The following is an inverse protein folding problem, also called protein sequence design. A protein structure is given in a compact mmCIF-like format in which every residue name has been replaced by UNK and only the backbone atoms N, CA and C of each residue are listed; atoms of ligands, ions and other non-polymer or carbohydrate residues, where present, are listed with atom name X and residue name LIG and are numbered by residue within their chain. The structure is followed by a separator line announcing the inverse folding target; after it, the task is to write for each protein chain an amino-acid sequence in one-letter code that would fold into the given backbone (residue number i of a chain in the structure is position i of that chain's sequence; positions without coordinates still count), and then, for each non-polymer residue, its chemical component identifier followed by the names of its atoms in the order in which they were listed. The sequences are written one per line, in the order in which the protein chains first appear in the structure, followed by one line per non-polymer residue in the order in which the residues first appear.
data_IF_227172753766
#
_entry.id   IF_227172753766
#
_cell.length_a   1.000
_cell.length_b   1.000
_cell.length_c   1.000
_cell.angle_alpha   90.00
_cell.angle_beta   90.00
_cell.angle_gamma   90.00
#
_symmetry.space_group_name_H-M   'P 1'
#
loop_
_entity.id
_entity.type
_entity.pdbx_description
1 polymer ?
#
# COMPACT_ATOMS: atom_id res chain seq x y z
N UNK A 1 6.38 2.48 77.66
CA UNK A 1 6.33 1.03 76.92
C UNK A 1 5.83 1.65 75.54
N UNK A 2 7.12 2.31 74.59
CA UNK A 2 6.36 2.95 73.40
C UNK A 2 5.81 1.58 71.95
N UNK A 3 5.12 1.75 72.02
CA UNK A 3 4.38 1.05 70.32
C UNK A 3 4.52 2.05 69.10
N UNK A 4 5.52 1.84 68.40
CA UNK A 4 5.80 1.90 66.85
C UNK A 4 4.77 1.15 65.91
N UNK A 5 3.49 1.61 65.29
CA UNK A 5 2.78 1.44 64.59
C UNK A 5 3.46 1.25 62.86
N UNK A 6 3.71 0.29 62.93
CA UNK A 6 4.37 0.23 61.26
C UNK A 6 3.21 0.21 59.83
N UNK A 7 2.97 1.67 60.04
CA UNK A 7 2.16 1.88 58.53
C UNK A 7 2.74 1.03 57.48
N UNK A 8 2.77 -0.21 56.67
CA UNK A 8 3.07 -0.86 55.71
C UNK A 8 1.91 -0.22 54.47
N UNK A 9 3.15 0.82 53.61
CA UNK A 9 2.44 1.05 52.84
C UNK A 9 2.70 0.87 51.48
N UNK A 10 1.41 -0.40 51.42
CA UNK A 10 1.45 -1.23 49.89
C UNK A 10 1.25 -0.05 48.74
N UNK A 11 2.57 0.36 48.28
CA UNK A 11 2.66 0.60 46.96
C UNK A 11 2.29 -0.54 45.87
N UNK A 12 1.18 -0.26 45.43
CA UNK A 12 0.42 -0.83 44.13
C UNK A 12 1.25 0.29 42.80
N UNK A 13 1.92 -0.78 42.42
CA UNK A 13 2.54 0.15 40.69
C UNK A 13 2.17 -0.85 40.03
N UNK A 14 1.11 0.34 39.15
CA UNK A 14 0.27 0.23 38.21
C UNK A 14 1.74 0.15 37.26
N UNK A 15 1.99 -0.89 36.52
CA UNK A 15 3.22 -0.99 35.51
C UNK A 15 2.60 -0.61 34.29
N UNK A 16 3.19 0.58 33.87
CA UNK A 16 2.75 1.64 32.66
C UNK A 16 3.24 0.07 31.24
N UNK A 17 1.90 0.20 30.57
CA UNK A 17 2.58 -0.71 29.32
C UNK A 17 3.52 -0.57 28.48
N UNK A 18 4.67 -1.71 28.55
CA UNK A 18 5.83 -1.05 27.94
C UNK A 18 5.46 -1.40 26.24
N UNK A 19 5.54 0.07 25.61
CA UNK A 19 4.83 -0.25 24.19
C UNK A 19 6.67 -0.90 23.79
N UNK A 20 6.76 -1.24 23.19
CA UNK A 20 7.55 -2.14 22.46
C UNK A 20 7.66 -1.58 21.12
N UNK A 21 8.72 -0.38 20.95
CA UNK A 21 9.06 0.19 19.04
C UNK A 21 9.53 -0.82 18.70
N UNK A 22 9.09 -1.43 17.65
CA UNK A 22 9.08 -2.36 16.67
C UNK A 22 9.53 -1.65 15.33
N UNK A 23 10.83 -1.65 14.99
CA UNK A 23 11.55 -0.86 14.03
C UNK A 23 12.08 -1.56 12.70
N UNK A 24 11.00 -2.43 12.16
CA UNK A 24 10.86 -3.34 11.28
C UNK A 24 9.76 -3.91 11.01
N UNK A 25 9.30 -4.13 9.70
CA UNK A 25 7.85 -4.56 9.03
C UNK A 25 8.37 -6.18 10.14
N UNK A 26 6.90 -6.62 10.43
CA UNK A 26 6.70 -8.43 10.55
C UNK A 26 6.73 -8.84 9.79
N UNK A 27 6.89 -10.59 10.11
CA UNK A 27 6.59 -11.34 9.00
C UNK A 27 5.60 -11.85 8.55
N UNK A 28 5.29 -12.14 7.23
CA UNK A 28 4.10 -12.67 6.33
C UNK A 28 2.89 -13.29 7.50
N UNK A 29 3.49 -14.00 7.89
CA UNK A 29 2.40 -14.90 8.81
C UNK A 29 2.12 -14.47 10.08
N UNK A 30 2.59 -12.70 10.02
CA UNK A 30 2.01 -12.42 11.43
C UNK A 30 1.54 -10.88 11.03
N UNK A 31 1.09 -10.39 9.71
CA UNK A 31 0.12 -10.06 8.74
C UNK A 31 -0.92 -9.95 9.40
N UNK A 32 -2.36 -8.82 9.60
CA UNK A 32 -3.18 -8.24 10.07
C UNK A 32 -3.89 -8.76 9.57
N UNK A 33 -5.22 -8.85 9.50
CA UNK A 33 -6.61 -8.82 8.09
C UNK A 33 -5.93 -7.73 7.26
N UNK A 34 -6.18 -6.85 8.31
CA UNK A 34 -6.33 -5.05 6.93
C UNK A 34 -4.92 -5.30 6.04
N UNK A 35 -3.41 -5.46 6.24
CA UNK A 35 -2.10 -5.98 5.78
C UNK A 35 -2.61 -6.87 4.46
N UNK A 36 -2.86 -7.99 5.05
CA UNK A 36 -3.46 -9.03 3.96
C UNK A 36 -4.65 -8.58 3.30
N UNK A 37 -5.84 -7.58 3.51
CA UNK A 37 -6.09 -7.15 2.62
C UNK A 37 -5.71 -6.10 1.60
N UNK A 38 -4.77 -5.28 2.12
CA UNK A 38 -3.45 -4.68 1.24
C UNK A 38 -3.39 -5.16 0.25
N UNK A 39 -2.82 -6.53 0.68
CA UNK A 39 -1.74 -7.48 -0.22
C UNK A 39 -2.55 -7.61 -1.37
N UNK A 40 -3.82 -8.19 -0.73
CA UNK A 40 -4.94 -8.49 -2.37
C UNK A 40 -5.43 -7.74 -3.19
N UNK A 41 -5.85 -6.33 -2.56
CA UNK A 41 -6.34 -5.84 -3.49
C UNK A 41 -4.73 -4.87 -4.44
N UNK A 42 -3.65 -4.56 -3.70
CA UNK A 42 -2.95 -4.70 -4.92
C UNK A 42 -2.64 -5.40 -5.74
N UNK A 43 -2.83 -7.19 -5.25
CA UNK A 43 -2.45 -7.60 -6.40
C UNK A 43 -4.02 -7.83 -7.76
N UNK A 44 -4.61 -7.68 -6.70
CA UNK A 44 -5.85 -7.80 -7.74
C UNK A 44 -6.20 -5.85 -8.89
N UNK A 45 -5.31 -5.19 -8.36
CA UNK A 45 -5.18 -3.94 -8.92
C UNK A 45 -4.15 -3.59 -10.14
N UNK A 46 -3.33 -5.01 -9.65
CA UNK A 46 -2.09 -5.07 -10.61
C UNK A 46 -2.43 -6.58 -11.75
N UNK A 47 -2.84 -7.30 -11.65
CA UNK A 47 -2.85 -8.16 -12.30
C UNK A 47 -3.39 -8.07 -14.01
N UNK A 48 -4.56 -7.93 -13.63
CA UNK A 48 -4.40 -7.28 -15.45
C UNK A 48 -3.32 -6.88 -16.40
N UNK A 49 -2.48 -5.86 -15.76
CA UNK A 49 -1.45 -5.31 -16.40
C UNK A 49 0.05 -6.75 -15.92
N UNK A 50 -0.09 -7.59 -15.48
CA UNK A 50 1.29 -8.30 -15.95
C UNK A 50 1.49 -8.20 -14.23
N UNK A 51 1.18 -7.04 -13.26
CA UNK A 51 2.03 -6.98 -12.36
C UNK A 51 1.02 -7.22 -10.57
N UNK A 52 0.08 -7.98 -10.66
CA UNK A 52 -0.23 -8.38 -9.19
C UNK A 52 0.66 -9.12 -8.14
N UNK A 53 1.38 -10.12 -8.07
CA UNK A 53 2.13 -10.44 -7.43
C UNK A 53 3.60 -9.09 -7.15
N UNK A 54 3.54 -8.91 -7.85
CA UNK A 54 4.65 -7.30 -8.19
C UNK A 54 3.80 -6.35 -7.17
N UNK A 55 3.22 -5.75 -6.91
CA UNK A 55 2.00 -4.51 -7.04
C UNK A 55 1.53 -4.72 -5.43
N UNK A 56 1.71 -6.23 -5.46
CA UNK A 56 1.31 -7.02 -3.47
C UNK A 56 3.04 -6.47 -3.13
N UNK A 57 3.73 -7.08 -3.41
CA UNK A 57 5.27 -7.19 -3.14
C UNK A 57 5.42 -5.55 -2.77
N UNK A 58 5.35 -4.83 -3.49
CA UNK A 58 5.70 -3.03 -3.33
C UNK A 58 4.96 -2.83 -2.29
N UNK A 59 3.61 -2.97 -1.68
CA UNK A 59 2.79 -2.42 -1.06
C UNK A 59 4.12 -3.28 0.09
N UNK A 60 4.42 -4.83 0.51
CA UNK A 60 4.70 -4.77 1.70
C UNK A 60 5.91 -4.44 1.86
N UNK A 61 7.02 -4.28 0.70
CA UNK A 61 7.87 -3.63 0.69
C UNK A 61 8.42 -2.07 1.43
N UNK A 62 7.73 -1.61 0.93
CA UNK A 62 7.38 0.16 0.71
C UNK A 62 6.40 0.55 2.37
N UNK A 63 5.20 -0.34 2.56
CA UNK A 63 4.78 0.55 3.59
C UNK A 63 4.18 -0.57 4.85
N UNK A 64 5.25 -1.79 4.57
CA UNK A 64 4.96 -3.05 5.55
C UNK A 64 2.97 -3.52 5.24
N UNK A 65 2.70 -3.18 3.75
CA UNK A 65 1.32 -3.78 3.66
C UNK A 65 0.32 -2.47 4.39
N UNK A 66 0.38 -1.12 4.25
CA UNK A 66 0.09 -0.04 4.61
C UNK A 66 0.29 0.21 5.85
N UNK A 67 1.12 -0.20 6.68
CA UNK A 67 1.28 -0.02 8.47
C UNK A 67 1.96 1.30 8.44
N UNK A 68 2.72 1.40 8.01
CA UNK A 68 3.50 3.23 7.64
C UNK A 68 3.67 3.20 5.69
N UNK A 69 2.96 4.32 6.70
CA UNK A 69 2.35 5.04 5.02
C UNK A 69 3.27 6.57 4.16
N UNK A 70 4.47 6.53 6.07
CA UNK A 70 5.42 8.12 5.47
C UNK A 70 6.50 7.75 5.75
N UNK A 71 7.32 8.57 4.67
CA UNK A 71 8.48 8.51 4.60
C UNK A 71 9.19 9.81 4.54
N UNK A 72 9.67 9.99 5.89
CA UNK A 72 10.32 11.78 6.29
C UNK A 72 11.83 11.76 5.10
N UNK A 73 12.54 10.58 4.94
CA UNK A 73 13.94 10.65 4.79
C UNK A 73 14.22 10.67 3.22
N UNK A 74 13.15 10.30 2.34
CA UNK A 74 12.91 10.24 1.33
C UNK A 74 11.07 10.92 1.42
N UNK A 75 10.64 12.35 0.55
CA UNK A 75 9.55 12.78 0.46
C UNK A 75 8.57 11.51 -0.31
N UNK A 76 8.45 10.55 0.11
CA UNK A 76 7.11 9.89 -0.46
C UNK A 76 6.18 8.99 0.27
N UNK A 77 5.19 8.45 -0.21
CA UNK A 77 4.12 8.78 1.00
C UNK A 77 3.07 7.52 0.08
N UNK A 78 1.93 7.04 0.82
CA UNK A 78 0.85 5.65 0.38
C UNK A 78 1.42 4.75 0.92
N UNK A 79 1.00 3.67 0.30
CA UNK A 79 0.68 2.21 0.89
C UNK A 79 2.31 1.51 -0.38
N UNK A 80 2.08 2.71 -1.74
CA UNK A 80 3.53 2.22 -2.73
C UNK A 80 4.62 3.14 -2.51
N UNK A 81 4.51 4.02 -1.60
CA UNK A 81 5.58 4.68 -1.34
C UNK A 81 6.08 5.46 -2.20
N UNK A 82 4.87 6.28 -3.00
CA UNK A 82 5.00 7.57 -4.40
C UNK A 82 6.05 8.36 -4.01
N UNK A 83 6.91 8.40 -4.61
CA UNK A 83 7.53 9.90 -4.48
C UNK A 83 7.00 11.75 -4.93
N UNK A 84 6.75 11.97 -4.21
CA UNK A 84 5.90 13.56 -3.60
C UNK A 84 5.94 14.04 -5.10
N UNK A 85 7.43 14.48 -5.12
CA UNK A 85 7.90 15.68 -6.24
C UNK A 85 7.56 14.87 -7.70
N UNK A 86 7.68 14.05 -7.61
CA UNK A 86 7.46 13.43 -8.92
C UNK A 86 6.06 12.78 -9.24
N UNK A 87 4.94 12.79 -8.51
CA UNK A 87 3.72 12.82 -8.37
C UNK A 87 3.47 14.29 -8.87
N UNK A 88 3.87 15.75 -7.95
CA UNK A 88 3.50 17.02 -8.42
C UNK A 88 4.01 17.38 -9.97
N UNK A 89 4.89 16.66 -10.47
CA UNK A 89 4.89 16.87 -12.27
C UNK A 89 4.54 16.74 -13.10
N UNK A 90 3.61 15.58 -12.62
CA UNK A 90 2.28 15.01 -13.47
C UNK A 90 1.56 15.74 -13.40
N UNK A 91 1.32 16.73 -12.91
CA UNK A 91 0.25 17.94 -12.63
C UNK A 91 0.52 19.51 -13.17
N UNK A 92 0.47 19.67 -14.45
CA UNK A 92 0.71 20.75 -14.69
C UNK A 92 0.28 22.51 -14.19
N UNK A 93 -0.52 21.63 -13.24
CA UNK A 93 -1.22 22.98 -12.43
C UNK A 93 -0.94 22.98 -10.59
N UNK A 94 -0.15 21.99 -10.69
CA UNK A 94 0.30 22.23 -9.32
C UNK A 94 1.76 23.04 -9.21
N UNK A 95 2.05 23.85 -8.39
CA UNK A 95 3.62 24.20 -8.08
C UNK A 95 4.29 23.81 -6.67
N UNK A 96 5.67 23.12 -7.07
CA UNK A 96 6.38 22.49 -6.42
C UNK A 96 6.85 22.98 -4.81
N UNK A 97 5.78 23.09 -3.87
CA UNK A 97 6.37 23.47 -2.68
C UNK A 97 6.18 23.14 -1.17
N UNK A 98 6.15 23.00 -0.31
CA UNK A 98 5.65 22.48 0.91
C UNK A 98 4.34 22.53 1.09
N UNK A 99 3.41 23.63 1.08
CA UNK A 99 2.00 23.04 1.02
C UNK A 99 1.39 21.87 -0.14
N UNK A 100 2.35 22.30 -1.23
CA UNK A 100 1.50 20.77 -1.91
C UNK A 100 2.47 19.65 -1.77
N UNK A 101 3.41 19.50 -1.26
CA UNK A 101 3.70 18.67 -1.26
C UNK A 101 2.79 18.06 0.26
N UNK A 102 2.71 18.80 1.32
CA UNK A 102 2.12 18.18 2.39
C UNK A 102 0.20 17.69 1.39
N UNK A 103 0.07 18.75 1.04
CA UNK A 103 -1.09 18.25 0.20
C UNK A 103 -1.39 16.61 -0.90
N UNK A 104 -0.66 16.79 -1.48
CA UNK A 104 -0.34 15.44 -2.49
C UNK A 104 0.30 14.14 -1.57
N UNK A 105 0.95 14.46 -0.27
CA UNK A 105 1.32 13.13 0.58
C UNK A 105 0.35 13.19 1.48
N UNK A 106 -1.03 13.78 1.99
CA UNK A 106 -2.10 13.40 2.84
C UNK A 106 -2.62 12.18 1.67
N UNK A 107 -3.35 13.09 0.52
CA UNK A 107 -4.09 12.51 -0.60
C UNK A 107 -3.06 10.56 -0.75
N UNK A 108 -2.12 10.65 -0.90
CA UNK A 108 -1.16 9.54 -1.41
C UNK A 108 -1.57 8.44 -0.09
N UNK A 109 -1.73 8.70 1.44
CA UNK A 109 -1.59 7.94 2.88
C UNK A 109 -3.60 8.42 2.87
N UNK A 110 -4.54 8.53 2.46
CA UNK A 110 -5.81 8.58 2.82
C UNK A 110 -6.47 7.74 1.75
N UNK A 111 -6.07 8.08 0.45
CA UNK A 111 -6.67 7.70 -0.86
C UNK A 111 -5.75 6.31 -1.05
N UNK A 112 -6.13 5.18 -1.10
CA UNK A 112 -5.62 3.61 -1.25
C UNK A 112 -5.21 3.83 -2.91
N UNK A 113 -6.50 3.84 -3.20
CA UNK A 113 -7.04 3.95 -5.04
C UNK A 113 -6.10 5.00 -6.16
N UNK A 114 -6.49 6.44 -5.24
CA UNK A 114 -5.09 7.36 -6.19
C UNK A 114 -3.61 6.65 -5.85
N UNK A 115 -3.71 6.36 -4.56
CA UNK A 115 -2.16 5.41 -4.02
C UNK A 115 -1.64 4.24 -5.20
N UNK A 116 -2.84 3.69 -5.72
CA UNK A 116 -2.59 2.47 -6.52
C UNK A 116 -2.58 2.87 -8.19
N UNK A 117 -3.06 3.87 -8.25
CA UNK A 117 -2.93 4.38 -9.58
C UNK A 117 -1.85 4.82 -10.15
N UNK A 118 -1.25 5.87 -9.05
CA UNK A 118 0.31 6.43 -9.00
C UNK A 118 1.01 5.45 -9.05
N UNK A 119 0.86 4.18 -8.73
CA UNK A 119 2.30 3.12 -8.43
C UNK A 119 1.68 2.11 -9.91
N UNK A 120 1.18 1.71 -10.30
CA UNK A 120 0.47 1.39 -11.59
C UNK A 120 0.99 2.07 -12.77
N UNK A 121 0.84 3.68 -13.10
CA UNK A 121 1.16 4.36 -14.36
C UNK A 121 2.57 4.30 -14.02
N UNK A 122 3.22 4.44 -12.92
CA UNK A 122 4.38 4.54 -12.71
C UNK A 122 5.38 2.88 -13.04
N UNK A 123 4.55 1.46 -12.76
CA UNK A 123 5.34 0.35 -13.35
C UNK A 123 5.08 0.21 -14.98
N UNK A 124 4.01 0.85 -15.67
CA UNK A 124 3.82 0.98 -16.96
C UNK A 124 4.91 1.58 -17.42
N UNK A 125 4.86 3.00 -17.13
CA UNK A 125 6.18 4.22 -17.72
C UNK A 125 7.31 3.36 -17.85
N UNK A 126 7.42 2.37 -16.52
CA UNK A 126 8.67 1.50 -16.74
C UNK A 126 9.10 0.30 -17.78
N UNK A 127 8.08 -0.31 -17.36
CA UNK A 127 7.95 -1.32 -18.44
C UNK A 127 8.18 -0.86 -19.78
N UNK A 128 7.15 0.05 -20.18
CA UNK A 128 7.46 0.61 -21.26
C UNK A 128 9.51 0.76 -22.21
N UNK A 129 10.35 1.99 -20.86
CA UNK A 129 11.28 1.93 -21.02
C UNK A 129 12.29 0.87 -21.08
N UNK A 130 11.93 -0.28 -20.25
CA UNK A 130 12.95 -1.27 -20.31
C UNK A 130 12.42 -2.17 -21.19
N UNK A 131 11.41 -2.01 -21.91
CA UNK A 131 10.76 -3.07 -22.48
C UNK A 131 10.61 -4.50 -22.04
N UNK A 132 9.71 -4.37 -21.14
CA UNK A 132 9.68 -5.66 -20.24
C UNK A 132 10.54 -6.20 -19.30
N UNK A 133 11.52 -5.85 -19.34
CA UNK A 133 12.66 -6.38 -18.12
C UNK A 133 12.37 -5.90 -16.93
N UNK A 134 11.60 -7.07 -16.30
CA UNK A 134 10.91 -6.99 -15.02
C UNK A 134 12.20 -6.42 -14.16
N UNK A 135 13.56 -7.12 -13.47
CA UNK A 135 14.74 -6.57 -12.84
C UNK A 135 14.79 -4.87 -13.54
N UNK A 136 15.22 -4.39 -14.48
CA UNK A 136 14.80 -3.46 -14.59
C UNK A 136 14.13 -2.12 -14.21
N UNK A 137 12.79 -2.93 -14.56
CA UNK A 137 11.57 -1.93 -14.13
C UNK A 137 11.56 -1.58 -12.46
N UNK A 138 11.62 -3.05 -12.06
CA UNK A 138 11.69 -2.97 -10.30
C UNK A 138 13.06 -2.27 -9.36
N UNK A 139 13.90 -2.13 -10.48
CA UNK A 139 14.99 -0.85 -10.13
C UNK A 139 14.96 0.43 -10.26
N UNK A 140 13.97 0.90 -11.50
CA UNK A 140 13.85 1.92 -11.70
C UNK A 140 12.35 2.59 -10.96
N UNK A 141 11.70 1.85 -10.69
CA UNK A 141 10.43 2.28 -9.62
C UNK A 141 10.99 2.57 -8.26
N UNK A 142 12.40 1.96 -7.29
CA UNK A 142 12.73 2.59 -6.27
C UNK A 142 14.06 4.05 -6.56
N UNK A 143 14.74 3.80 -7.95
CA UNK A 143 15.70 4.54 -8.25
C UNK A 143 15.68 5.83 -9.41
N UNK A 144 14.61 5.58 -9.98
CA UNK A 144 14.37 5.97 -11.38
C UNK A 144 15.70 5.77 -12.31
N UNK A 145 16.20 6.61 -13.10
CA UNK A 145 17.25 6.69 -14.05
C UNK A 145 18.34 6.35 -13.65
N UNK A 146 18.85 6.75 -11.80
CA UNK A 146 19.92 7.18 -11.33
C UNK A 146 20.78 5.58 -10.78
N UNK A 147 20.30 4.61 -11.00
CA UNK A 147 21.13 3.51 -11.20
C UNK A 147 21.50 2.80 -12.10
N UNK A 148 21.94 3.55 -13.27
CA UNK A 148 22.14 3.56 -14.44
C UNK A 148 23.32 4.04 -14.24
N UNK A 149 23.46 5.66 -13.81
CA UNK A 149 24.55 5.88 -13.67
C UNK A 149 25.63 6.52 -12.95
N UNK A 150 25.15 5.86 -11.22
CA UNK A 150 25.88 5.58 -10.20
C UNK A 150 25.49 4.29 -9.68
N UNK A 151 26.69 3.55 -9.56
CA UNK A 151 27.40 2.69 -8.67
C UNK A 151 26.41 2.44 -7.39
N UNK A 152 26.36 3.36 -6.42
CA UNK A 152 25.94 3.00 -4.91
C UNK A 152 24.30 3.10 -5.32
N UNK A 153 23.25 3.85 -6.21
CA UNK A 153 22.00 3.66 -6.77
C UNK A 153 21.88 2.12 -7.14
N UNK A 154 22.62 1.72 -7.86
CA UNK A 154 22.57 0.50 -8.69
C UNK A 154 22.65 -0.47 -7.25
N UNK A 155 23.93 -0.36 -6.39
CA UNK A 155 23.80 -1.55 -5.37
C UNK A 155 22.38 -1.45 -4.35
N UNK A 156 21.86 -0.39 -4.17
CA UNK A 156 20.54 -0.30 -3.51
C UNK A 156 19.80 -0.77 -4.32
N UNK A 157 19.27 -0.26 -5.74
CA UNK A 157 18.38 -0.73 -6.66
C UNK A 157 18.34 -1.68 -6.79
N UNK A 158 19.39 -2.88 -6.97
CA UNK A 158 19.26 -4.20 -7.02
C UNK A 158 19.28 -5.23 -5.56
N UNK A 159 19.55 -4.23 -4.47
CA UNK A 159 18.92 -5.01 -3.41
C UNK A 159 17.68 -5.19 -3.26
N UNK A 160 16.92 -3.56 -3.40
CA UNK A 160 15.70 -3.89 -3.39
C UNK A 160 14.32 -4.71 -4.59
N UNK A 161 15.11 -4.98 -5.42
CA UNK A 161 14.84 -6.22 -6.47
C UNK A 161 15.01 -7.36 -5.63
N UNK A 162 15.93 -7.84 -5.32
CA UNK A 162 16.12 -9.10 -4.79
C UNK A 162 15.21 -9.26 -3.67
N UNK A 163 15.06 -7.72 -2.95
CA UNK A 163 13.94 -8.05 -1.38
C UNK A 163 12.56 -7.95 -2.57
N UNK A 164 12.02 -7.70 -3.47
CA UNK A 164 10.45 -7.76 -4.15
C UNK A 164 10.74 -9.09 -4.71
N UNK A 165 11.92 -9.41 -5.70
CA UNK A 165 11.94 -11.17 -5.84
C UNK A 165 11.48 -12.08 -4.81
N UNK A 166 11.89 -11.75 -3.90
CA UNK A 166 11.84 -13.08 -2.26
C UNK A 166 10.27 -12.66 -1.64
N UNK A 167 9.73 -11.46 -1.79
CA UNK A 167 8.36 -11.21 -1.51
C UNK A 167 7.48 -12.03 -2.37
N UNK A 168 7.58 -11.51 -3.84
CA UNK A 168 7.27 -12.28 -4.56
C UNK A 168 6.72 -13.53 -4.93
N UNK A 169 7.67 -14.66 -4.36
CA UNK A 169 7.74 -15.73 -4.44
C UNK A 169 7.09 -16.21 -2.84
N UNK A 170 7.30 -15.33 -1.49
CA UNK A 170 6.61 -15.47 -0.25
C UNK A 170 5.02 -15.37 -0.57
N UNK A 171 4.66 -14.43 -1.39
CA UNK A 171 3.36 -14.25 -1.46
C UNK A 171 2.76 -15.62 -2.86
N UNK A 172 3.48 -16.09 -3.44
CA UNK A 172 3.13 -16.83 -4.52
C UNK A 172 2.66 -18.40 -3.65
N UNK A 173 3.99 -18.47 -2.42
CA UNK A 173 3.48 -19.78 -1.74
C UNK A 173 2.54 -19.72 -0.31
N UNK A 174 2.24 -18.64 -0.16
CA UNK A 174 1.39 -18.45 0.52
C UNK A 174 -0.28 -17.82 1.17
N UNK A 175 -0.44 -17.63 -0.48
CA UNK A 175 -1.65 -16.92 -1.35
C UNK A 175 -1.59 -17.35 -2.28
N UNK A 176 -2.70 -18.07 -3.04
CA UNK A 176 -3.23 -18.28 -4.01
C UNK A 176 -3.94 -17.33 -4.81
N UNK A 177 -3.94 -15.92 -4.70
CA UNK A 177 -4.67 -15.23 -4.88
C UNK A 177 -5.61 -15.29 -6.54
N UNK A 178 -4.62 -15.86 -7.40
CA UNK A 178 -5.68 -16.06 -8.42
C UNK A 178 -6.75 -16.90 -8.26
N UNK A 179 -6.22 -18.10 -7.62
CA UNK A 179 -7.46 -19.20 -6.70
C UNK A 179 -8.39 -18.45 -6.06
N UNK A 180 -7.80 -17.60 -5.36
CA UNK A 180 -9.04 -16.86 -4.29
C UNK A 180 -9.94 -15.75 -5.24
N UNK A 181 -9.96 -14.75 -5.89
CA UNK A 181 -10.36 -14.36 -7.32
C UNK A 181 -11.44 -15.14 -7.75
N UNK A 182 -10.93 -16.08 -8.16
CA UNK A 182 -12.00 -17.03 -9.56
C UNK A 182 -12.66 -17.80 -9.01
N UNK A 183 -12.33 -18.26 -7.15
CA UNK A 183 -13.98 -18.94 -6.59
C UNK A 183 -14.67 -17.64 -6.36
N UNK A 184 -14.13 -16.56 -5.40
CA UNK A 184 -14.89 -15.32 -4.99
C UNK A 184 -16.11 -15.05 -6.64
N UNK A 185 -15.33 -14.84 -7.83
CA UNK A 185 -16.44 -14.41 -9.00
C UNK A 185 -17.46 -15.68 -8.84
N UNK A 186 -16.63 -16.87 -9.49
CA UNK A 186 -17.98 -18.06 -9.63
C UNK A 186 -18.76 -17.90 -8.23
N UNK A 187 -18.59 -18.06 -7.21
CA UNK A 187 -19.38 -17.89 -6.40
C UNK A 187 -20.44 -16.81 -6.55
N UNK A 188 -20.33 -15.64 -6.80
CA UNK A 188 -20.94 -14.54 -6.99
C UNK A 188 -21.95 -14.21 -8.26
N UNK A 189 -21.55 -15.31 -9.35
CA UNK A 189 -22.25 -16.11 -10.27
C UNK A 189 -23.64 -16.76 -9.92
N UNK A 190 -23.40 -17.33 -8.89
CA UNK A 190 -24.29 -18.26 -8.30
C UNK A 190 -24.90 -17.69 -6.95
N UNK A 191 -24.87 -16.48 -7.01
CA UNK A 191 -25.70 -15.36 -6.09
C UNK A 191 -26.14 -14.55 -6.36
N UNK A 192 -27.12 -14.03 -7.63
CA UNK A 192 -27.94 -13.32 -8.21
C UNK A 192 -28.61 -12.83 -7.54
N UNK A 193 -28.51 -11.76 -5.90
CA UNK A 193 -29.64 -11.20 -5.59
C UNK A 193 -29.01 -10.06 -4.40
N UNK A 194 -28.23 -9.34 -4.38
CA UNK A 194 -28.43 -8.39 -3.61
C UNK A 194 -27.16 -7.46 -3.83
N UNK A 195 -27.43 -6.38 -4.44
CA UNK A 195 -26.84 -4.89 -5.00
C UNK A 195 -26.28 -4.40 -3.97
N UNK A 196 -24.65 -5.00 -4.02
CA UNK A 196 -23.15 -3.98 -3.53
C UNK A 196 -22.24 -4.17 -3.58
N UNK A 197 -21.78 -5.82 -4.44
CA UNK A 197 -20.70 -5.78 -4.51
C UNK A 197 -20.21 -6.27 -6.25
N UNK A 198 -21.24 -5.67 -7.27
CA UNK A 198 -21.22 -5.59 -7.96
C UNK A 198 -19.96 -4.53 -8.37
N UNK A 199 -20.17 -3.10 -7.46
CA UNK A 199 -19.63 -1.84 -7.13
C UNK A 199 -17.73 -2.14 -7.18
N UNK A 200 -17.21 -3.06 -6.24
CA UNK A 200 -16.24 -3.44 -6.05
C UNK A 200 -15.12 -3.98 -7.08
N UNK A 201 -15.51 -5.36 -7.54
CA UNK A 201 -14.70 -5.45 -8.57
C UNK A 201 -14.62 -4.98 -9.92
N UNK A 202 -15.78 -4.26 -10.45
CA UNK A 202 -15.81 -3.12 -11.26
C UNK A 202 -14.69 -1.90 -10.97
N UNK A 203 -14.75 -1.46 -9.85
CA UNK A 203 -14.24 -0.49 -9.15
C UNK A 203 -12.41 -0.84 -9.23
N UNK A 204 -12.26 -1.84 -8.87
CA UNK A 204 -10.84 -2.50 -8.95
C UNK A 204 -9.96 -2.80 -10.49
N UNK A 205 -11.17 -3.38 -11.41
CA UNK A 205 -10.96 -3.52 -12.44
C UNK A 205 -11.03 -2.76 -13.63
N UNK A 206 -11.73 -1.31 -13.37
CA UNK A 206 -11.87 0.01 -14.39
C UNK A 206 -10.57 0.79 -13.82
N UNK A 207 -10.08 0.55 -13.03
CA UNK A 207 -8.82 1.55 -12.27
C UNK A 207 -7.52 1.48 -13.32
N UNK A 208 -7.58 0.41 -14.57
CA UNK A 208 -7.14 0.38 -15.57
C UNK A 208 -7.29 1.38 -16.80
N UNK A 209 -8.51 1.88 -16.79
CA UNK A 209 -9.06 2.80 -18.04
C UNK A 209 -8.32 4.10 -17.45
N UNK A 210 -7.25 4.16 -18.96
CA UNK A 210 -6.30 5.49 -19.21
C UNK A 210 -6.93 6.93 -19.06
N UNK A 211 -8.06 7.30 -18.93
CA UNK A 211 -8.52 7.86 -19.49
C UNK A 211 -9.34 9.59 -18.33
N UNK A 212 -8.63 9.51 -16.75
CA UNK A 212 -8.66 10.45 -15.94
C UNK A 212 -7.38 11.06 -15.29
N UNK A 213 -6.45 10.61 -16.02
CA UNK A 213 -4.74 11.19 -15.44
C UNK A 213 -5.08 12.43 -14.98
N UNK A 214 -5.59 13.44 -15.88
CA UNK A 214 -5.46 14.92 -15.55
C UNK A 214 -6.04 15.71 -14.42
N UNK A 215 -6.93 14.56 -13.83
CA UNK A 215 -7.52 15.41 -12.47
C UNK A 215 -7.37 14.86 -10.96
N UNK A 216 -6.59 15.32 -10.07
CA UNK A 216 -6.46 14.84 -8.71
C UNK A 216 -8.02 15.03 -8.49
N UNK A 217 -8.46 14.31 -7.05
CA UNK A 217 -9.27 13.62 -6.78
C UNK A 217 -10.44 15.11 -5.67
N UNK A 218 -9.24 16.04 -5.70
CA UNK A 218 -9.78 17.21 -4.93
C UNK A 218 -10.22 17.93 -6.14
N UNK A 219 -10.04 18.10 -7.44
CA UNK A 219 -10.62 18.68 -8.25
C UNK A 219 -11.99 18.09 -8.98
N UNK A 220 -12.26 17.23 -8.45
CA UNK A 220 -13.84 17.02 -8.68
C UNK A 220 -14.39 17.28 -8.04
N UNK A 221 -14.70 17.39 -6.93
CA UNK A 221 -15.56 18.21 -5.98
C UNK A 221 -15.20 19.42 -5.46
N UNK A 222 -15.35 20.56 -5.86
CA UNK A 222 -15.57 21.77 -4.74
C UNK A 222 -15.16 22.06 -3.34
N UNK A 223 -14.41 22.15 -3.20
CA UNK A 223 -14.04 22.91 -1.70
C UNK A 223 -14.67 22.33 -0.43
N UNK A 224 -14.31 20.84 -0.31
CA UNK A 224 -14.67 20.25 0.85
C UNK A 224 -13.38 19.80 1.42
N UNK A 225 -12.86 20.72 1.67
CA UNK A 225 -11.13 20.38 2.95
C UNK A 225 -12.14 20.21 4.71
N UNK A 226 -13.14 19.94 4.57
CA UNK A 226 -13.58 19.63 6.30
C UNK A 226 -14.56 18.76 6.40
N UNK A 227 -14.71 17.66 5.33
CA UNK A 227 -15.61 16.62 5.66
C UNK A 227 -15.15 15.53 6.14
N UNK A 228 -15.40 15.07 7.51
CA UNK A 228 -15.15 14.44 7.77
C UNK A 228 -14.49 12.80 6.76
N UNK A 229 -14.11 12.66 6.27
CA UNK A 229 -14.15 11.12 5.48
C UNK A 229 -14.96 9.97 5.97
N UNK A 230 -16.05 9.42 5.60
CA UNK A 230 -16.65 8.95 6.27
C UNK A 230 -15.75 6.91 6.38
N UNK A 231 -15.41 6.25 7.61
CA UNK A 231 -15.06 5.52 7.38
C UNK A 231 -15.15 4.27 6.32
N UNK A 232 -14.56 3.60 5.61
CA UNK A 232 -14.77 3.19 4.62
C UNK A 232 -15.30 1.81 5.67
N UNK A 233 -15.98 0.74 4.98
CA UNK A 233 -16.59 -0.73 6.11
C UNK A 233 -15.67 -1.73 5.88
N UNK A 234 -14.51 -2.15 6.35
CA UNK A 234 -13.83 -2.93 5.99
C UNK A 234 -14.74 -4.57 5.39
N UNK A 235 -14.27 -4.95 4.79
CA UNK A 235 -14.73 -6.19 4.33
C UNK A 235 -13.89 -7.78 4.67
N UNK A 236 -14.48 -7.81 5.56
CA UNK A 236 -13.44 -8.84 6.71
C UNK A 236 -14.61 -10.24 6.54
N UNK A 237 -15.16 -10.19 5.62
CA UNK A 237 -16.30 -11.80 5.58
C UNK A 237 -15.39 -12.00 4.49
N UNK A 238 -14.86 -11.90 3.41
CA UNK A 238 -14.21 -12.22 2.22
C UNK A 238 -12.46 -12.68 2.85
N UNK A 239 -12.14 -12.68 3.91
CA UNK A 239 -11.14 -12.61 4.28
C UNK A 239 -11.03 -14.30 4.95
N UNK A 240 -11.98 -14.46 5.81
CA UNK A 240 -11.63 -16.02 6.79
C UNK A 240 -11.83 -17.12 5.49
N UNK A 241 -11.83 -16.93 4.31
CA UNK A 241 -12.06 -18.03 3.28
C UNK A 241 -10.56 -18.88 2.98
N UNK A 242 -9.20 -17.54 3.60
CA UNK A 242 -7.91 -17.12 2.73
C UNK A 242 -7.69 -18.01 3.90
N UNK A 243 -8.06 -18.00 5.05
CA UNK A 243 -6.77 -18.93 6.27
C UNK A 243 -7.84 -20.53 6.17
N UNK A 244 -8.48 -20.54 5.34
CA UNK A 244 -8.22 -22.39 5.34
C UNK A 244 -7.66 -23.03 4.22
N UNK A 245 -7.27 -22.74 3.50
CA UNK A 245 -6.65 -23.48 2.30
C UNK A 245 -5.02 -22.87 2.49
#
# INVERSE_FOLDING_TARGET
MRWIILCLFATLAFGVPKVEFKNSCVPLSQFSNTQKEILFRAYLAGKNDGFGYTLAAIAWQESCAGEYRMNFQDPSAGIFHAYIPGVINRYPKLKQNGFTQNMVGAMLVEDDEFATQIAISELKFWEKQHKGNWRNIIKSYNKGYSWQKNERANFQAEKYYLDITTKVKQLQKHFHFDFVYEATTSKKQNLEYSNKDEKFSEYYANASKENDFMLLPIYQNGNEFASPLRQKKTIIQDFELMENY
#
